data_IF_469813740012
#
_entry.id   IF_469813740012
#
_cell.length_a   1.000
_cell.length_b   1.000
_cell.length_c   1.000
_cell.angle_alpha   90.00
_cell.angle_beta   90.00
_cell.angle_gamma   90.00
#
_symmetry.space_group_name_H-M   'P 1'
#
loop_
_entity.id
_entity.type
_entity.pdbx_description
1 polymer ?
#
# COMPACT_ATOMS: atom_id res chain seq x y z
N UNK A 1 4.91 17.97 -14.60
CA UNK A 1 5.88 18.55 -14.00
C UNK A 1 6.16 18.98 -12.19
N UNK A 2 6.59 18.28 -11.38
CA UNK A 2 6.60 18.62 -9.87
C UNK A 2 6.06 20.32 -9.42
N UNK A 3 4.52 20.21 -8.62
CA UNK A 3 4.82 21.38 -8.29
C UNK A 3 5.11 21.52 -6.81
N UNK A 4 6.67 21.08 -6.48
CA UNK A 4 6.82 20.92 -4.93
C UNK A 4 8.07 22.15 -5.23
N UNK A 5 8.57 22.83 -4.50
CA UNK A 5 9.85 23.70 -4.44
C UNK A 5 10.39 23.13 -3.73
N UNK A 6 11.88 23.06 -4.15
CA UNK A 6 13.05 22.45 -3.92
C UNK A 6 13.65 22.67 -2.87
N UNK A 7 13.22 22.29 -1.55
CA UNK A 7 13.63 22.43 0.14
C UNK A 7 14.27 21.72 0.79
N UNK A 8 15.43 21.86 1.42
CA UNK A 8 15.46 20.73 2.53
C UNK A 8 14.44 20.41 3.37
N UNK A 9 13.35 20.59 3.24
CA UNK A 9 12.64 20.16 4.64
C UNK A 9 11.38 19.53 3.28
N UNK A 10 11.17 19.88 2.36
CA UNK A 10 10.76 19.11 1.29
C UNK A 10 11.51 17.73 0.76
N UNK A 11 13.33 17.76 0.82
CA UNK A 11 14.25 16.64 0.77
C UNK A 11 13.64 15.81 1.91
N UNK A 12 13.15 15.98 3.12
CA UNK A 12 13.66 15.00 4.63
C UNK A 12 11.64 14.77 4.40
N UNK A 13 11.02 15.14 3.75
CA UNK A 13 9.53 15.08 3.82
C UNK A 13 9.28 13.75 2.65
N UNK A 14 9.76 13.95 1.24
CA UNK A 14 10.12 12.91 0.91
C UNK A 14 10.97 11.74 0.53
N UNK A 15 11.75 11.99 1.75
CA UNK A 15 12.55 10.76 1.85
C UNK A 15 11.92 9.97 3.22
N UNK A 16 11.13 10.20 3.90
CA UNK A 16 10.30 9.77 4.56
C UNK A 16 9.03 9.14 4.23
N UNK A 17 8.51 9.74 2.71
CA UNK A 17 7.65 9.12 2.12
C UNK A 17 8.30 8.13 1.09
N UNK A 18 8.84 8.14 0.62
CA UNK A 18 10.00 6.91 0.47
C UNK A 18 10.33 5.78 1.31
N UNK A 19 10.60 5.75 2.13
CA UNK A 19 10.85 4.84 3.10
C UNK A 19 9.52 4.01 3.62
N UNK A 20 8.37 4.95 3.88
CA UNK A 20 6.80 4.58 4.29
C UNK A 20 6.55 3.47 3.12
N UNK A 21 6.69 4.05 1.99
CA UNK A 21 6.22 3.38 0.96
C UNK A 21 6.92 2.01 0.33
N UNK A 22 8.07 2.05 0.42
CA UNK A 22 8.96 0.98 0.74
C UNK A 22 8.66 -0.54 1.57
N UNK A 23 8.13 0.27 3.04
CA UNK A 23 7.94 -0.88 4.19
C UNK A 23 6.48 -1.25 3.94
N UNK A 24 5.14 -0.42 3.10
CA UNK A 24 4.42 -0.54 2.87
C UNK A 24 4.13 -1.46 1.85
N UNK A 25 5.34 -1.70 0.82
CA UNK A 25 5.29 -2.63 -0.26
C UNK A 25 5.77 -3.86 0.29
N UNK A 26 6.47 -3.58 1.36
CA UNK A 26 7.09 -5.20 2.10
C UNK A 26 5.33 -5.84 2.89
N UNK A 27 4.92 -4.98 3.58
CA UNK A 27 4.01 -5.26 4.43
C UNK A 27 2.60 -5.87 3.52
N UNK A 28 2.19 -5.54 1.89
CA UNK A 28 1.24 -5.85 1.18
C UNK A 28 1.86 -6.64 1.01
N UNK A 29 3.45 -7.06 0.33
CA UNK A 29 3.64 -8.33 -0.37
C UNK A 29 3.44 -9.64 0.98
N UNK A 30 3.74 -9.07 1.85
CA UNK A 30 3.34 -10.36 2.99
C UNK A 30 1.80 -10.89 3.28
N UNK A 31 0.93 -9.91 2.70
CA UNK A 31 -0.33 -9.94 2.76
C UNK A 31 -0.60 -10.97 1.74
N UNK A 32 -0.54 -10.70 0.40
CA UNK A 32 -0.59 -11.62 -1.08
C UNK A 32 -0.39 -12.45 -0.74
N UNK A 33 0.93 -12.96 -0.33
CA UNK A 33 1.34 -14.08 -0.68
C UNK A 33 0.90 -15.16 0.47
N UNK A 34 0.83 -14.58 1.46
CA UNK A 34 -0.43 -15.45 2.95
C UNK A 34 -1.73 -15.40 2.55
N UNK A 35 -2.22 -14.55 1.37
CA UNK A 35 -4.23 -14.79 0.67
C UNK A 35 -3.26 -15.32 -0.55
N UNK A 36 -2.63 -15.57 -0.88
CA UNK A 36 -2.51 -16.69 -2.16
C UNK A 36 -2.40 -18.19 -1.71
N UNK A 37 -1.85 -18.01 -0.72
CA UNK A 37 -1.50 -19.58 -0.07
C UNK A 37 -3.14 -20.12 0.56
N UNK A 38 -4.00 -19.11 0.88
CA UNK A 38 -5.39 -19.80 1.83
C UNK A 38 -6.10 -19.53 -0.05
N UNK A 39 -5.81 -19.04 -0.96
CA UNK A 39 -7.03 -19.21 -2.08
C UNK A 39 -6.52 -20.52 -2.63
N UNK A 40 -5.32 -21.20 -2.60
CA UNK A 40 -5.25 -22.32 -3.40
C UNK A 40 -5.57 -23.44 -2.15
N UNK A 41 -5.84 -23.02 -0.78
CA UNK A 41 -6.61 -24.32 0.08
C UNK A 41 -8.09 -24.00 -0.15
N UNK A 42 -8.33 -23.14 -0.55
CA UNK A 42 -10.01 -22.74 -1.00
C UNK A 42 -10.49 -23.56 -2.22
N UNK A 43 -9.24 -23.45 -3.41
CA UNK A 43 -9.77 -24.02 -4.83
C UNK A 43 -9.90 -25.81 -4.40
N UNK A 44 -8.95 -26.05 -3.45
CA UNK A 44 -8.46 -27.46 -3.46
C UNK A 44 -9.67 -28.03 -2.61
N UNK A 45 -10.48 -27.17 -1.83
CA UNK A 45 -11.78 -27.91 -0.83
C UNK A 45 -13.11 -27.69 -1.62
N UNK A 46 -12.80 -26.51 -2.53
CA UNK A 46 -14.27 -26.42 -3.46
C UNK A 46 -13.88 -27.62 -4.41
N UNK A 47 -13.11 -27.91 -5.13
CA UNK A 47 -12.51 -29.30 -5.62
C UNK A 47 -13.22 -30.17 -5.13
N UNK A 48 -12.76 -30.54 -4.18
CA UNK A 48 -12.89 -31.97 -3.43
C UNK A 48 -14.75 -32.03 -2.95
N UNK A 49 -15.19 -30.70 -2.15
CA UNK A 49 -16.34 -30.81 -2.07
C UNK A 49 -17.65 -30.69 -3.15
N UNK A 50 -17.21 -29.92 -4.15
CA UNK A 50 -18.19 -30.67 -5.69
C UNK A 50 -18.22 -32.09 -6.01
N UNK A 51 -16.94 -32.38 -6.13
CA UNK A 51 -16.79 -34.36 -6.40
C UNK A 51 -17.90 -34.69 -5.27
N UNK A 52 -17.15 -34.29 -3.71
CA UNK A 52 -18.12 -35.48 -3.14
C UNK A 52 -19.87 -35.16 -2.70
N UNK A 53 -20.20 -33.59 -3.33
CA UNK A 53 -21.81 -33.40 -3.44
C UNK A 53 -21.83 -34.12 -4.85
N UNK A 54 -21.11 -34.54 -5.63
CA UNK A 54 -21.76 -34.72 -7.43
C UNK A 54 -22.34 -36.27 -6.67
N UNK A 55 -21.25 -37.06 -5.58
CA UNK A 55 -21.95 -38.55 -5.85
C UNK A 55 -22.71 -38.61 -4.73
N UNK A 56 -23.45 -37.49 -3.82
CA UNK A 56 -24.32 -37.14 -3.14
C UNK A 56 -25.77 -36.95 -3.43
N UNK A 57 -25.48 -35.93 -4.69
CA UNK A 57 -26.26 -35.44 -5.64
C UNK A 57 -27.20 -36.82 -6.55
N UNK A 58 -25.86 -37.71 -7.16
CA UNK A 58 -26.79 -38.63 -7.62
C UNK A 58 -27.24 -40.12 -6.79
N UNK A 59 -26.67 -40.07 -5.94
CA UNK A 59 -27.50 -41.00 -4.51
C UNK A 59 -28.97 -40.79 -3.91
N UNK A 60 -28.70 -39.27 -3.77
CA UNK A 60 -30.17 -38.59 -3.67
C UNK A 60 -31.34 -38.81 -4.56
N UNK A 61 -30.65 -38.46 -5.67
CA UNK A 61 -31.62 -38.62 -7.25
C UNK A 61 -31.84 -40.20 -7.28
N UNK A 62 -31.10 -41.03 -7.21
CA UNK A 62 -31.52 -42.21 -7.28
C UNK A 62 -32.73 -42.72 -6.30
N UNK A 63 -32.24 -42.56 -5.06
CA UNK A 63 -33.04 -42.59 -4.28
C UNK A 63 -34.92 -42.13 -4.18
N UNK A 64 -34.39 -41.27 -4.44
CA UNK A 64 -36.02 -40.36 -5.51
C UNK A 64 -36.81 -41.01 -6.23
N UNK A 65 -35.97 -41.45 -6.90
CA UNK A 65 -36.81 -42.27 -8.33
C UNK A 65 -37.23 -44.04 -7.58
N UNK A 66 -36.47 -44.67 -6.65
CA UNK A 66 -36.93 -45.50 -5.93
C UNK A 66 -38.30 -45.37 -5.43
N UNK A 67 -38.13 -43.89 -4.47
CA UNK A 67 -39.52 -43.88 -4.00
C UNK A 67 -40.69 -43.27 -4.97
N UNK A 68 -40.26 -42.71 -6.16
CA UNK A 68 -41.54 -42.25 -6.91
C UNK A 68 -41.85 -43.54 -7.51
N UNK A 69 -41.15 -44.82 -7.61
CA UNK A 69 -41.54 -46.18 -7.85
C UNK A 69 -42.44 -46.96 -6.97
N UNK A 70 -42.06 -46.76 -5.58
CA UNK A 70 -42.74 -47.74 -4.42
C UNK A 70 -44.38 -46.52 -4.01
N UNK A 71 -44.02 -45.54 -4.38
CA UNK A 71 -45.71 -44.89 -3.62
C UNK A 71 -46.14 -43.81 -4.61
N UNK A 72 -45.24 -44.00 -5.77
CA UNK A 72 -46.68 -43.37 -6.96
C UNK A 72 -45.91 -41.94 -6.84
N UNK A 73 -46.69 -41.17 -7.42
CA UNK A 73 -46.68 -39.44 -7.68
C UNK A 73 -46.77 -38.30 -6.44
N UNK A 74 -46.09 -38.91 -5.72
CA UNK A 74 -45.98 -37.94 -4.24
C UNK A 74 -45.35 -36.23 -4.68
N UNK A 75 -44.85 -36.13 -5.60
CA UNK A 75 -44.29 -34.72 -5.53
C UNK A 75 -45.28 -33.70 -5.61
N UNK A 76 -46.56 -33.72 -6.07
CA UNK A 76 -47.43 -32.71 -5.94
C UNK A 76 -48.17 -32.58 -4.58
N UNK A 77 -47.94 -33.45 -3.72
CA UNK A 77 -48.51 -33.20 -2.36
C UNK A 77 -47.40 -32.51 -1.67
N UNK A 78 -45.99 -32.76 -1.76
CA UNK A 78 -44.40 -31.90 -0.91
C UNK A 78 -45.43 -30.54 -1.49
N UNK A 79 -45.50 -30.38 -2.71
CA UNK A 79 -45.57 -28.92 -3.19
C UNK A 79 -46.71 -28.49 -2.55
N UNK A 80 -47.80 -29.37 -2.33
CA UNK A 80 -49.10 -28.64 -1.63
C UNK A 80 -48.29 -28.34 0.02
N UNK A 81 -47.40 -29.34 0.33
CA UNK A 81 -47.11 -28.90 1.50
C UNK A 81 -46.54 -27.56 2.14
N UNK A 82 -46.59 -27.34 3.60
CA UNK A 82 -46.17 -26.36 4.65
C UNK A 82 -44.86 -25.18 3.70
N UNK A 83 -45.62 -24.08 3.78
CA UNK A 83 -44.96 -22.62 3.19
C UNK A 83 -43.84 -22.41 3.75
N UNK A 84 -43.45 -23.28 4.89
CA UNK A 84 -42.28 -22.49 5.78
C UNK A 84 -41.41 -23.58 5.80
N UNK A 85 -40.40 -22.93 5.97
CA UNK A 85 -38.42 -23.70 5.92
C UNK A 85 -38.60 -24.43 7.41
N UNK A 86 -37.96 -25.12 7.08
CA UNK A 86 -37.49 -26.13 8.32
C UNK A 86 -36.19 -25.37 8.03
N UNK A 87 -35.03 -25.70 7.55
CA UNK A 87 -33.79 -25.71 7.32
C UNK A 87 -33.64 -23.95 6.58
N UNK A 88 -32.75 -23.17 7.65
CA UNK A 88 -32.67 -21.53 7.46
C UNK A 88 -31.17 -21.16 6.96
N UNK A 89 -30.92 -20.29 6.39
CA UNK A 89 -29.52 -20.43 6.16
C UNK A 89 -29.34 -18.79 6.61
N UNK A 90 -28.29 -18.34 7.67
CA UNK A 90 -27.93 -17.15 7.98
C UNK A 90 -26.68 -16.73 7.68
N UNK A 91 -26.00 -15.49 7.52
CA UNK A 91 -25.14 -15.20 6.92
C UNK A 91 -23.94 -14.67 8.55
N UNK A 92 -23.11 -15.47 8.40
CA UNK A 92 -21.72 -15.17 9.11
C UNK A 92 -20.36 -14.30 8.46
N UNK A 93 -19.42 -13.77 9.44
CA UNK A 93 -18.27 -13.12 8.93
C UNK A 93 -17.25 -14.25 9.16
N UNK A 94 -16.67 -14.52 8.47
CA UNK A 94 -15.06 -14.72 8.79
C UNK A 94 -14.03 -14.35 8.46
N UNK A 95 -12.60 -13.94 8.96
CA UNK A 95 -11.93 -13.11 8.76
C UNK A 95 -10.60 -14.03 8.31
N UNK A 96 -9.74 -13.71 7.14
CA UNK A 96 -8.83 -14.37 6.48
C UNK A 96 -8.07 -13.39 6.21
N UNK A 97 -6.62 -13.06 7.05
CA UNK A 97 -5.36 -11.96 6.53
C UNK A 97 -6.05 -10.65 6.92
N UNK A 98 -6.69 -10.38 7.55
CA UNK A 98 -7.74 -9.10 7.44
C UNK A 98 -8.99 -8.62 6.04
N UNK A 99 -9.07 -10.20 5.72
CA UNK A 99 -10.14 -9.77 4.32
C UNK A 99 -11.60 -10.50 4.97
N UNK A 100 -12.64 -9.85 5.50
CA UNK A 100 -13.57 -10.09 5.64
C UNK A 100 -14.56 -11.07 4.61
N UNK A 101 -14.70 -12.34 4.98
CA UNK A 101 -15.38 -13.19 4.35
C UNK A 101 -16.90 -13.36 4.40
N UNK A 102 -17.64 -13.48 3.73
CA UNK A 102 -19.10 -14.10 4.07
C UNK A 102 -19.10 -15.61 4.24
N UNK A 103 -19.72 -16.14 5.05
CA UNK A 103 -19.70 -17.75 5.62
C UNK A 103 -21.36 -18.03 5.95
N UNK A 104 -21.63 -18.88 5.30
CA UNK A 104 -23.30 -19.69 5.57
C UNK A 104 -23.41 -20.49 7.11
N UNK A 105 -23.99 -19.82 8.03
CA UNK A 105 -24.29 -21.02 8.98
C UNK A 105 -25.98 -21.27 8.44
N UNK A 106 -25.89 -23.06 8.97
CA UNK A 106 -27.17 -24.03 9.21
C UNK A 106 -27.98 -23.85 10.40
N UNK A 107 -29.40 -23.49 10.19
CA UNK A 107 -30.26 -23.11 10.99
C UNK A 107 -31.54 -23.77 10.98
N UNK A 108 -31.50 -24.60 11.91
CA UNK A 108 -33.23 -25.51 11.88
C UNK A 108 -33.68 -24.86 12.92
N UNK A 109 -34.67 -24.37 11.99
CA UNK A 109 -36.30 -23.96 12.44
C UNK A 109 -36.68 -25.53 13.31
N UNK A 110 -36.72 -25.09 14.49
CA UNK A 110 -37.49 -26.53 15.43
C UNK A 110 -39.02 -27.13 15.38
N UNK A 111 -39.15 -26.29 13.84
CA UNK A 111 -40.84 -26.98 13.92
C UNK A 111 -40.73 -28.36 13.49
N UNK A 112 -42.05 -29.42 13.91
CA UNK A 112 -42.32 -30.29 14.10
C UNK A 112 -42.79 -30.76 12.05
N UNK A 113 -42.32 -31.49 11.47
CA UNK A 113 -42.33 -32.01 9.85
C UNK A 113 -43.96 -31.94 9.69
N UNK A 114 -44.47 -30.72 9.30
CA UNK A 114 -46.01 -30.96 8.57
C UNK A 114 -46.15 -32.46 7.98
N UNK A 115 -44.72 -32.96 7.36
CA UNK A 115 -45.10 -33.73 5.83
C UNK A 115 -44.92 -35.62 6.84
N UNK A 116 -45.17 -35.41 8.22
CA UNK A 116 -45.03 -37.13 8.38
C UNK A 116 -45.95 -37.79 7.98
N UNK A 117 -47.05 -37.01 7.39
CA UNK A 117 -48.36 -38.43 6.80
C UNK A 117 -48.08 -38.39 5.89
N UNK A 118 -46.73 -38.44 5.00
CA UNK A 118 -46.79 -38.64 3.69
C UNK A 118 -46.10 -40.03 3.98
N UNK A 119 -46.73 -40.74 2.61
CA UNK A 119 -46.66 -42.14 2.40
C UNK A 119 -47.31 -43.21 3.07
N UNK A 120 -48.66 -42.83 3.71
CA UNK A 120 -49.20 -43.54 4.98
C UNK A 120 -49.89 -44.85 3.74
N UNK A 121 -50.17 -44.44 2.39
CA UNK A 121 -50.58 -45.48 1.90
C UNK A 121 -50.14 -46.52 1.40
N UNK A 122 -48.34 -46.20 1.02
CA UNK A 122 -47.43 -47.11 0.58
C UNK A 122 -46.31 -46.18 0.59
N UNK A 123 -44.50 -47.29 0.65
CA UNK A 123 -43.57 -46.53 0.30
C UNK A 123 -43.42 -45.07 1.09
N UNK A 124 -43.81 -44.98 2.61
CA UNK A 124 -43.31 -44.04 3.51
C UNK A 124 -42.07 -44.70 4.17
N UNK A 125 -41.27 -45.52 4.03
CA UNK A 125 -39.53 -45.75 4.01
C UNK A 125 -38.75 -45.12 3.35
N UNK A 126 -39.04 -44.80 2.61
CA UNK A 126 -38.56 -44.90 0.91
C UNK A 126 -38.66 -43.72 1.19
N UNK A 127 -39.21 -42.45 1.05
CA UNK A 127 -39.45 -40.91 0.69
C UNK A 127 -38.93 -40.55 2.95
N UNK A 128 -38.66 -41.27 3.19
CA UNK A 128 -37.97 -40.90 5.13
C UNK A 128 -36.40 -40.78 4.11
N UNK A 129 -36.17 -42.15 3.72
CA UNK A 129 -34.71 -42.33 3.05
C UNK A 129 -34.31 -41.17 2.32
N UNK A 130 -34.89 -40.99 1.27
CA UNK A 130 -35.05 -39.46 0.62
C UNK A 130 -34.53 -38.35 1.19
N UNK A 131 -35.95 -37.71 1.98
CA UNK A 131 -35.66 -37.24 2.61
C UNK A 131 -34.41 -36.39 3.39
N UNK A 132 -33.63 -37.84 4.35
CA UNK A 132 -32.49 -37.88 4.92
C UNK A 132 -31.50 -37.77 3.68
N UNK A 133 -31.36 -38.40 2.69
CA UNK A 133 -30.18 -37.90 1.39
C UNK A 133 -30.26 -36.46 0.78
N UNK A 134 -31.55 -35.92 1.06
CA UNK A 134 -31.50 -34.86 0.46
C UNK A 134 -31.40 -33.76 1.53
N UNK A 135 -31.28 -34.17 3.14
CA UNK A 135 -31.24 -33.23 4.12
C UNK A 135 -28.81 -32.90 4.13
N UNK A 136 -28.53 -34.19 3.48
CA UNK A 136 -27.62 -34.36 3.36
C UNK A 136 -26.50 -34.18 1.73
N UNK A 137 -27.27 -33.74 1.19
CA UNK A 137 -26.96 -33.05 -0.12
C UNK A 137 -27.52 -31.32 0.06
N UNK A 138 -28.24 -31.10 0.96
CA UNK A 138 -28.45 -29.89 1.16
C UNK A 138 -27.59 -28.85 2.04
N UNK A 139 -27.05 -29.71 2.99
CA UNK A 139 -26.15 -29.18 4.05
C UNK A 139 -24.51 -29.25 3.17
N UNK A 140 -24.26 -30.20 2.30
CA UNK A 140 -23.55 -30.01 1.33
C UNK A 140 -23.05 -28.84 0.20
N UNK A 141 -24.55 -28.68 -0.05
CA UNK A 141 -24.52 -27.40 -1.10
C UNK A 141 -24.66 -26.25 -0.31
N UNK A 142 -24.80 -25.64 1.03
CA UNK A 142 -24.72 -24.71 1.93
C UNK A 142 -23.12 -24.10 2.06
N UNK A 143 -22.60 -25.63 2.24
CA UNK A 143 -21.04 -25.78 2.63
C UNK A 143 -20.17 -25.11 1.28
N UNK A 144 -20.74 -25.52 0.17
CA UNK A 144 -19.99 -25.52 -1.44
C UNK A 144 -20.57 -23.92 -1.34
N UNK A 145 -21.75 -23.70 -1.58
CA UNK A 145 -22.24 -22.15 -1.51
C UNK A 145 -20.99 -21.28 -0.61
N UNK A 146 -20.94 -21.75 0.51
CA UNK A 146 -19.99 -20.93 1.43
C UNK A 146 -18.35 -20.57 1.02
N UNK A 147 -18.21 -21.95 0.50
CA UNK A 147 -16.41 -21.57 0.35
C UNK A 147 -16.61 -21.07 -1.17
N UNK A 148 -17.53 -21.23 -2.35
CA UNK A 148 -17.51 -20.59 -3.15
C UNK A 148 -17.79 -18.65 -2.99
N UNK A 149 -18.69 -18.38 -2.39
CA UNK A 149 -18.77 -16.93 -1.94
C UNK A 149 -17.87 -16.19 -1.51
N UNK A 150 -17.21 -17.26 -0.53
CA UNK A 150 -15.80 -16.33 0.16
C UNK A 150 -14.29 -16.59 -0.89
N UNK A 151 -14.30 -17.51 -1.94
CA UNK A 151 -13.44 -17.69 -3.12
C UNK A 151 -13.50 -16.50 -3.68
N UNK A 152 -15.06 -16.09 -4.20
CA UNK A 152 -15.24 -14.55 -5.09
C UNK A 152 -14.54 -13.35 -4.70
N UNK A 153 -15.32 -13.43 -3.22
CA UNK A 153 -14.29 -12.19 -2.19
C UNK A 153 -13.01 -12.46 -1.88
N UNK A 154 -12.82 -13.82 -1.96
CA UNK A 154 -11.05 -13.43 -1.47
C UNK A 154 -10.33 -13.00 -2.89
N UNK A 155 -10.49 -13.32 -4.33
CA UNK A 155 -10.23 -13.59 -5.61
C UNK A 155 -10.25 -11.56 -5.72
N UNK A 156 -11.12 -10.91 -5.91
CA UNK A 156 -11.33 -9.85 -5.47
C UNK A 156 -10.09 -8.88 -4.84
N UNK A 157 -10.03 -9.53 -3.63
CA UNK A 157 -9.20 -8.68 -2.25
C UNK A 157 -7.54 -9.14 -2.86
N UNK A 158 -7.77 -10.31 -3.28
CA UNK A 158 -6.12 -10.56 -3.94
C UNK A 158 -5.58 -9.53 -5.32
N UNK A 159 -6.45 -9.69 -5.57
CA UNK A 159 -6.01 -9.00 -7.08
C UNK A 159 -6.44 -7.53 -6.67
N UNK A 160 -6.91 -6.65 -5.79
CA UNK A 160 -6.68 -5.70 -5.22
C UNK A 160 -4.92 -4.99 -4.88
N UNK A 161 -5.08 -6.70 -4.16
CA UNK A 161 -4.02 -6.10 -3.34
C UNK A 161 -2.46 -6.68 -4.06
N UNK A 162 -2.88 -7.03 -5.09
CA UNK A 162 -1.81 -7.21 -6.44
C UNK A 162 -1.55 -5.85 -6.90
N UNK A 163 -3.08 -5.30 -7.57
CA UNK A 163 -2.69 -4.29 -8.06
C UNK A 163 -1.82 -2.55 -7.57
N UNK A 164 -2.53 -2.71 -6.02
CA UNK A 164 -1.65 -1.60 -5.01
C UNK A 164 -0.26 -2.03 -4.91
N UNK A 165 0.24 -3.70 -5.04
CA UNK A 165 2.01 -3.58 -4.57
C UNK A 165 2.73 -3.22 -6.15
N UNK A 166 2.07 -3.40 -7.33
CA UNK A 166 2.41 -3.06 -8.95
C UNK A 166 2.56 -1.94 -8.43
N UNK A 167 1.59 -1.06 -8.31
CA UNK A 167 1.53 0.37 -8.46
C UNK A 167 2.69 1.17 -7.73
N UNK A 168 2.87 0.41 -6.65
CA UNK A 168 3.84 1.38 -5.50
C UNK A 168 5.55 0.37 -6.05
N UNK A 169 5.58 -0.75 -6.57
CA UNK A 169 7.10 -0.50 -7.25
C UNK A 169 7.46 -0.24 -8.72
N UNK A 170 6.22 -0.32 -9.41
CA UNK A 170 6.42 0.78 -10.62
C UNK A 170 6.10 2.16 -10.90
N UNK A 171 5.26 2.53 -10.17
CA UNK A 171 4.73 3.95 -10.14
C UNK A 171 5.30 5.15 -9.20
N UNK A 172 4.38 4.65 -7.71
CA UNK A 172 4.94 4.96 -6.57
C UNK A 172 6.42 5.49 -6.43
N UNK A 173 7.13 4.37 -6.19
CA UNK A 173 8.22 4.45 -5.82
C UNK A 173 9.29 5.17 -6.85
N UNK A 174 9.21 5.16 -8.15
CA UNK A 174 9.97 5.40 -9.30
C UNK A 174 9.48 7.37 -9.20
N UNK A 175 8.32 7.75 -9.36
CA UNK A 175 8.01 8.77 -8.93
C UNK A 175 8.65 9.28 -8.05
N UNK A 176 8.60 9.46 -6.39
CA UNK A 176 8.88 9.66 -5.73
C UNK A 176 10.74 9.74 -5.61
N UNK A 177 11.31 8.81 -6.26
CA UNK A 177 12.71 8.74 -6.49
C UNK A 177 12.87 10.22 -7.59
N UNK A 178 12.25 10.18 -8.60
CA UNK A 178 12.67 11.11 -9.72
C UNK A 178 12.68 12.64 -9.11
N UNK A 179 11.32 12.57 -7.92
CA UNK A 179 11.32 14.05 -7.12
C UNK A 179 12.71 14.33 -6.64
N UNK A 180 13.11 13.03 -5.42
CA UNK A 180 14.27 13.03 -4.94
C UNK A 180 15.61 13.83 -5.54
N UNK A 181 15.37 13.30 -6.89
CA UNK A 181 16.71 13.81 -7.54
C UNK A 181 16.86 14.78 -8.25
N UNK A 182 15.20 15.24 -8.41
CA UNK A 182 14.80 16.65 -8.80
C UNK A 182 15.63 17.71 -7.35
N UNK A 183 14.96 17.47 -6.68
CA UNK A 183 15.26 18.49 -5.17
C UNK A 183 16.86 18.54 -4.64
N UNK A 184 17.74 17.18 -5.12
CA UNK A 184 18.87 17.10 -4.77
C UNK A 184 19.63 17.78 -5.46
N UNK A 185 19.46 17.69 -7.35
CA UNK A 185 20.44 18.52 -8.26
C UNK A 185 19.58 19.57 -7.64
N UNK A 186 18.76 20.42 -7.37
CA UNK A 186 18.50 22.21 -7.42
C UNK A 186 19.01 22.67 -5.71
N UNK A 187 19.10 21.58 -4.93
CA UNK A 187 19.86 22.00 -3.76
C UNK A 187 21.43 21.93 -3.94
N UNK A 188 22.10 21.25 -4.62
CA UNK A 188 23.27 21.20 -5.06
C UNK A 188 23.67 22.53 -6.15
N UNK A 189 23.17 22.40 -6.79
CA UNK A 189 23.74 23.70 -7.75
C UNK A 189 22.70 25.23 -6.81
N UNK A 190 22.24 25.38 -5.99
CA UNK A 190 21.72 26.28 -5.05
C UNK A 190 23.17 26.53 -4.14
N UNK A 191 23.73 25.65 -3.35
CA UNK A 191 24.84 25.53 -2.90
C UNK A 191 25.95 25.98 -3.70
N UNK A 192 26.05 25.46 -4.73
CA UNK A 192 27.48 25.60 -5.59
C UNK A 192 27.04 27.37 -6.21
N UNK A 193 25.97 28.00 -6.36
CA UNK A 193 26.26 29.34 -6.68
C UNK A 193 26.10 30.18 -5.19
N UNK A 194 26.06 29.76 -3.89
CA UNK A 194 25.98 29.90 -2.68
C UNK A 194 27.67 29.83 -2.26
N UNK A 195 28.54 28.96 -2.83
CA UNK A 195 29.55 28.89 -2.45
C UNK A 195 30.68 29.82 -3.28
N UNK A 196 30.61 29.85 -4.62
CA UNK A 196 31.24 30.63 -5.78
C UNK A 196 30.57 32.20 -5.28
N UNK A 197 29.48 32.34 -4.69
CA UNK A 197 29.38 34.20 -4.14
C UNK A 197 30.04 34.42 -3.12
N UNK A 198 30.33 33.34 -2.07
CA UNK A 198 31.40 33.65 -1.31
C UNK A 198 32.63 33.77 -1.36
N UNK A 199 33.07 32.66 -2.40
CA UNK A 199 34.62 32.48 -2.41
C UNK A 199 34.68 34.30 -3.45
N UNK A 200 33.76 34.88 -4.16
CA UNK A 200 34.15 35.97 -5.07
C UNK A 200 34.26 37.33 -4.15
N UNK A 201 33.20 36.97 -2.93
CA UNK A 201 33.63 38.30 -1.77
C UNK A 201 34.83 38.36 -0.91
N UNK A 202 35.48 36.70 -0.29
CA UNK A 202 36.14 36.44 0.35
C UNK A 202 37.14 36.91 -0.46
N UNK A 203 37.71 36.45 -1.74
CA UNK A 203 38.60 37.18 -2.78
C UNK A 203 38.63 38.17 -2.77
N UNK A 204 37.73 39.20 -3.02
CA UNK A 204 37.17 40.83 -3.09
C UNK A 204 37.81 41.37 -1.73
N UNK A 205 37.78 40.81 -0.53
CA UNK A 205 37.90 41.10 0.65
C UNK A 205 39.71 41.06 1.04
N UNK A 206 40.39 40.02 0.36
CA UNK A 206 41.58 39.57 0.48
C UNK A 206 42.45 40.70 -0.16
N UNK A 207 41.81 40.63 -1.51
CA UNK A 207 42.18 41.88 -2.40
C UNK A 207 42.70 43.39 -2.08
N UNK A 208 41.73 44.13 -0.87
CA UNK A 208 41.70 45.41 -0.44
C UNK A 208 42.69 44.75 0.82
N UNK A 209 42.53 44.39 1.57
CA UNK A 209 43.13 43.80 2.36
C UNK A 209 45.23 43.99 2.25
N UNK A 210 44.83 43.16 1.04
CA UNK A 210 46.31 43.50 0.34
C UNK A 210 47.07 44.67 0.00
N UNK A 211 45.87 45.50 -0.96
CA UNK A 211 45.93 46.78 -1.24
C UNK A 211 46.50 47.94 -0.12
N UNK A 212 45.23 47.28 1.72
CA UNK A 212 45.77 48.47 2.74
C UNK A 212 47.10 47.74 3.03
N UNK A 213 47.84 46.80 2.65
CA UNK A 213 48.88 46.35 3.40
C UNK A 213 49.93 46.80 2.69
N UNK A 214 49.99 47.31 1.18
CA UNK A 214 50.51 47.89 0.28
C UNK A 214 50.67 49.47 0.57
N UNK A 215 49.59 50.06 0.58
CA UNK A 215 49.53 51.63 1.11
C UNK A 215 50.27 51.61 2.52
N UNK A 216 49.88 50.60 3.50
CA UNK A 216 50.41 50.98 4.78
C UNK A 216 52.04 50.76 4.39
N UNK A 217 52.60 50.15 3.73
CA UNK A 217 54.27 49.88 3.81
C UNK A 217 54.54 50.77 2.82
N UNK A 218 53.49 51.65 2.09
CA UNK A 218 54.48 52.82 1.25
C UNK A 218 54.31 53.62 2.01
N UNK A 219 53.50 53.62 3.63
CA UNK A 219 53.60 54.85 4.17
C UNK A 219 55.17 55.10 5.21
N UNK A 220 55.46 53.75 5.23
CA UNK A 220 56.47 53.01 6.48
C UNK A 220 57.84 53.67 5.17
N UNK A 221 57.82 53.22 4.04
CA UNK A 221 58.98 53.89 3.19
C UNK A 221 59.10 55.21 3.13
N UNK A 222 58.18 56.41 3.65
CA UNK A 222 58.30 57.72 3.64
C UNK A 222 58.91 58.18 4.87
N UNK A 223 58.86 57.41 5.92
CA UNK A 223 59.52 57.57 7.32
C UNK A 223 60.71 57.75 7.72
N UNK A 224 61.07 56.78 6.56
CA UNK A 224 62.51 56.24 6.50
C UNK A 224 63.79 57.06 5.31
N UNK A 225 63.32 58.46 5.04
CA UNK A 225 64.46 59.34 3.87
C UNK A 225 64.73 60.03 5.69
N UNK A 226 66.17 60.04 5.76
CA UNK A 226 66.59 61.63 6.40
C UNK A 226 66.39 62.90 5.72
N UNK A 227 65.47 63.63 7.15
CA UNK A 227 65.49 65.10 6.26
C UNK A 227 66.63 65.75 5.83
N UNK A 228 67.05 65.92 5.02
CA UNK A 228 68.32 66.75 4.44
C UNK A 228 67.99 68.37 5.03
N UNK A 229 69.17 68.16 6.05
CA UNK A 229 69.16 69.50 6.63
C UNK A 229 69.49 70.94 5.98
N UNK A 230 68.29 71.71 5.86
CA UNK A 230 68.74 72.91 4.79
C UNK A 230 69.19 74.09 5.24
N UNK A 231 69.83 74.23 6.92
CA UNK A 231 70.23 74.82 7.33
C UNK A 231 71.86 75.25 7.67
N UNK A 232 72.47 74.10 6.95
CA UNK A 232 74.35 74.15 7.02
C UNK A 232 75.06 75.27 6.30
N UNK A 233 74.97 75.79 5.23
CA UNK A 233 75.07 76.64 4.15
C UNK A 233 74.66 78.15 4.34
N UNK A 234 74.93 78.99 5.80
CA UNK A 234 74.75 80.42 5.44
C UNK A 234 75.64 80.40 6.49
N UNK A 235 77.01 80.90 5.91
CA UNK A 235 78.25 81.80 5.80
C UNK A 235 77.64 83.25 6.01
N UNK A 236 78.10 84.05 7.28
CA UNK A 236 78.17 85.61 7.51
C UNK A 236 79.22 85.74 6.44
N UNK A 237 79.08 86.55 5.50
CA UNK A 237 80.61 87.54 5.06
C UNK A 237 79.52 88.32 4.82
N UNK A 238 80.40 90.15 4.83
CA UNK A 238 80.22 91.18 4.84
C UNK A 238 79.98 91.45 3.08
N UNK A 239 78.93 92.88 3.18
CA UNK A 239 79.77 93.54 2.26
C UNK A 239 78.37 94.67 1.82
N UNK A 240 78.84 95.75 2.92
CA UNK A 240 78.35 96.71 3.31
C UNK A 240 77.35 97.67 1.85
N UNK A 241 76.54 98.44 2.48
CA UNK A 241 76.23 99.97 2.07
C UNK A 241 75.43 100.13 0.53
N UNK A 242 73.62 100.37 0.85
CA UNK A 242 73.61 101.92 0.50
C UNK A 242 72.39 101.98 -0.54
N UNK A 243 71.05 102.13 -0.15
CA UNK A 243 70.27 103.43 -0.51
C UNK A 243 70.21 103.12 -2.05
N UNK A 244 68.64 103.55 -2.41
CA UNK A 244 67.68 104.52 -2.70
C UNK A 244 66.33 103.76 -2.40
#
# INVERSE_FOLDING_TARGET
MADVPPTRMNDQIFKGKKKAAEVGHKLLKKKADALKVKFRDYAKAIAETKSSMSTDAASAFFSMTQAEYAAGNFKQKVAEGSMTARVRVGAGIDNVAGVKLPVFKIYETGVQADNQSLGLVGGGKKIVAVREKFTVLLEMLIKLASLQTSFVTLDEALKVTNRRVNALENVTIPKIQGILDYIARELDELEREDFTRLKLVQGKKEAEAAEYAKIAAAANKRDDQPENDITANFDAGDDEDVVF
#
